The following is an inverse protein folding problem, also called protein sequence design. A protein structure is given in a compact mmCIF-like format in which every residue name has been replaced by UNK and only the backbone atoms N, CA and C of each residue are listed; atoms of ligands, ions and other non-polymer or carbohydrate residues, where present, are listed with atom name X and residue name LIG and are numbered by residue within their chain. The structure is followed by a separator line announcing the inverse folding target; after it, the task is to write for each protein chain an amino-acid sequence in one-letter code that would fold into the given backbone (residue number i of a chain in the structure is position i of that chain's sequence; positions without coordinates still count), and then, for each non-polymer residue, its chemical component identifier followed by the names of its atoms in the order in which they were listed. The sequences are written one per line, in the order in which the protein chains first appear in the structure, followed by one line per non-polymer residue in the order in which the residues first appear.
data_IF_777820269852
#
_entry.id   IF_777820269852
#
_cell.length_a   1.000
_cell.length_b   1.000
_cell.length_c   1.000
_cell.angle_alpha   90.00
_cell.angle_beta   90.00
_cell.angle_gamma   90.00
#
_symmetry.space_group_name_H-M   'P 1'
#
loop_
_entity.id
_entity.type
_entity.pdbx_description
1 polymer ?
#
# COMPACT_ATOMS: atom_id res chain seq x y z
N UNK A 1 12.01 6.15 -9.33
CA UNK A 1 11.37 4.94 -9.02
C UNK A 1 10.23 4.98 -7.95
N UNK A 2 9.16 5.58 -7.92
CA UNK A 2 7.85 6.46 -6.75
C UNK A 2 6.36 5.51 -7.14
N UNK A 3 6.72 4.77 -7.83
CA UNK A 3 5.36 3.87 -8.31
C UNK A 3 5.66 2.63 -9.52
N UNK A 4 4.74 2.05 -9.88
CA UNK A 4 4.29 1.37 -11.36
C UNK A 4 3.04 1.82 -12.28
N UNK A 5 3.21 1.54 -13.43
CA UNK A 5 2.42 1.72 -14.31
C UNK A 5 1.65 0.12 -15.16
N UNK A 6 0.41 0.06 -14.89
CA UNK A 6 -0.56 -0.90 -16.01
C UNK A 6 -0.82 -0.53 -16.80
N UNK A 7 -1.70 -1.68 -17.60
CA UNK A 7 -2.90 -1.37 -18.80
C UNK A 7 -3.80 -1.66 -18.26
N UNK A 8 -5.11 -0.78 -17.93
CA UNK A 8 -6.12 -2.15 -18.03
C UNK A 8 -6.85 -1.75 -18.77
N UNK A 9 -7.92 -2.76 -19.08
CA UNK A 9 -9.23 -2.82 -20.01
C UNK A 9 -10.28 -2.10 -19.70
N UNK A 10 -10.67 -1.22 -19.64
CA UNK A 10 -12.34 -0.53 -19.66
C UNK A 10 -13.58 -0.55 -20.68
N UNK A 11 -13.64 -1.96 -20.47
CA UNK A 11 -14.76 -2.07 -21.34
C UNK A 11 -14.00 -3.03 -22.62
N UNK A 12 -13.85 -2.23 -23.78
CA UNK A 12 -13.14 -2.61 -24.95
C UNK A 12 -11.68 -2.13 -25.23
N UNK A 13 -11.48 -0.87 -24.56
CA UNK A 13 -10.42 0.17 -24.53
C UNK A 13 -9.15 0.03 -23.30
N UNK A 14 -7.89 -0.56 -24.29
CA UNK A 14 -7.00 -0.71 -23.32
C UNK A 14 -6.97 1.33 -22.88
N UNK A 15 -6.21 1.39 -21.29
CA UNK A 15 -5.74 2.97 -20.86
C UNK A 15 -5.17 2.20 -19.70
N UNK A 16 -3.45 3.45 -20.28
CA UNK A 16 -2.79 2.86 -19.24
C UNK A 16 -2.84 3.74 -18.33
N UNK A 17 -2.04 3.37 -16.99
CA UNK A 17 -2.54 4.10 -15.71
C UNK A 17 -1.27 4.07 -14.99
N UNK A 18 -0.47 5.08 -14.47
CA UNK A 18 0.41 5.10 -13.34
C UNK A 18 -0.02 5.41 -12.12
N UNK A 19 0.49 4.76 -11.01
CA UNK A 19 -0.13 4.06 -9.57
C UNK A 19 1.11 4.44 -8.50
N UNK A 20 1.47 5.56 -7.89
CA UNK A 20 2.46 6.27 -7.09
C UNK A 20 2.34 5.18 -5.80
N UNK A 21 3.04 4.51 -4.99
CA UNK A 21 3.13 3.65 -4.31
C UNK A 21 2.32 3.98 -2.64
N UNK A 22 2.34 5.49 -2.73
CA UNK A 22 1.44 5.98 -1.50
C UNK A 22 0.31 6.23 -1.65
N UNK A 23 -0.53 6.11 -2.92
CA UNK A 23 -1.74 5.69 -3.08
C UNK A 23 -2.29 4.24 -3.17
N UNK A 24 -1.68 3.08 -2.43
CA UNK A 24 -2.17 1.88 -2.39
C UNK A 24 -2.59 2.20 -0.67
N UNK A 25 -3.78 1.34 -0.76
CA UNK A 25 -4.34 1.27 0.54
C UNK A 25 -3.87 0.13 1.35
N UNK A 26 -4.50 -1.15 0.05
CA UNK A 26 -4.88 -2.79 0.73
C UNK A 26 -4.56 -3.63 -0.77
N UNK A 27 -3.42 -4.47 -0.09
CA UNK A 27 -2.79 -5.59 -1.02
C UNK A 27 -3.55 -6.49 -1.18
N UNK A 28 -4.52 -7.80 -1.53
CA UNK A 28 -4.82 -8.87 -1.36
C UNK A 28 -4.21 -9.63 -2.49
N UNK A 29 -3.73 -10.95 -2.09
CA UNK A 29 -3.43 -12.13 -2.79
C UNK A 29 -4.37 -13.49 -2.53
N UNK A 30 -5.71 -13.33 -3.50
CA UNK A 30 -6.38 -14.73 -3.47
C UNK A 30 -5.98 -16.25 -3.40
N UNK A 31 -4.90 -16.06 -4.32
CA UNK A 31 -4.59 -17.48 -4.11
C UNK A 31 -3.90 -18.46 -2.88
N UNK A 32 -3.41 -17.48 -1.83
CA UNK A 32 -3.06 -17.86 -0.36
C UNK A 32 -3.20 -17.22 0.52
N UNK A 33 -4.49 -16.73 0.49
CA UNK A 33 -5.95 -16.01 1.32
C UNK A 33 -5.20 -15.18 2.13
N UNK A 34 -3.98 -14.14 1.37
CA UNK A 34 -3.35 -13.34 2.63
C UNK A 34 -3.68 -11.63 1.82
N UNK A 35 -3.79 -10.77 2.64
CA UNK A 35 -3.29 -9.53 2.27
C UNK A 35 -3.10 -8.93 3.37
N UNK A 36 -2.54 -7.52 3.01
CA UNK A 36 -2.13 -6.13 3.57
C UNK A 36 -2.74 -5.02 3.34
N UNK A 37 -2.58 -4.60 4.61
CA UNK A 37 -3.91 -3.41 4.86
C UNK A 37 -2.16 -1.80 5.05
N UNK A 38 -2.17 -0.92 4.73
CA UNK A 38 -1.40 0.00 4.44
C UNK A 38 -2.11 1.63 5.46
N UNK A 39 -1.79 2.04 6.61
CA UNK A 39 -1.78 2.99 7.37
C UNK A 39 -1.14 4.40 6.59
N UNK A 40 -2.46 5.00 6.07
CA UNK A 40 -1.32 6.79 5.62
C UNK A 40 -0.95 7.18 6.53
N UNK A 41 0.11 7.91 6.79
CA UNK A 41 0.60 8.62 7.91
C UNK A 41 0.26 10.33 6.54
N UNK A 42 -1.33 10.41 6.87
CA UNK A 42 -1.40 11.75 6.67
C UNK A 42 -0.40 12.90 7.62
N UNK A 43 1.05 12.94 6.88
CA UNK A 43 1.81 13.95 7.56
C UNK A 43 3.40 13.75 8.25
N UNK A 44 4.21 13.47 7.55
CA UNK A 44 5.41 14.58 7.62
C UNK A 44 6.11 15.07 6.63
N UNK A 45 5.82 15.65 5.65
CA UNK A 45 7.19 16.82 4.86
C UNK A 45 7.13 17.77 6.02
N UNK A 46 8.34 17.45 7.10
CA UNK A 46 8.72 18.70 7.84
C UNK A 46 9.42 18.17 8.93
N UNK A 47 10.28 17.22 8.99
CA UNK A 47 11.11 17.64 10.47
C UNK A 47 12.94 16.99 10.12
N UNK A 48 13.63 17.47 9.45
CA UNK A 48 14.65 18.25 10.38
C UNK A 48 15.05 18.20 11.51
N UNK A 49 15.49 17.17 12.07
CA UNK A 49 16.05 16.83 13.87
C UNK A 49 16.87 15.89 13.42
N UNK A 50 18.13 16.05 13.83
CA UNK A 50 19.35 15.57 14.20
C UNK A 50 20.00 13.81 13.82
N UNK A 51 21.01 13.60 13.65
CA UNK A 51 21.98 12.38 13.14
C UNK A 51 22.57 11.62 14.46
N UNK A 52 21.85 11.37 15.22
CA UNK A 52 21.99 10.34 16.91
C UNK A 52 21.15 9.68 17.64
N UNK A 53 20.47 8.41 17.04
CA UNK A 53 20.35 7.52 18.04
C UNK A 53 19.78 6.20 16.78
N UNK A 54 19.94 4.74 17.42
CA UNK A 54 20.34 3.59 17.04
C UNK A 54 19.26 3.39 15.81
N UNK A 55 19.49 2.26 14.53
CA UNK A 55 18.91 2.15 13.82
C UNK A 55 17.82 0.59 14.36
N UNK A 56 16.95 1.25 14.78
CA UNK A 56 15.91 0.24 14.95
C UNK A 56 14.81 0.85 13.61
N UNK A 57 14.75 -0.67 13.22
CA UNK A 57 13.78 -0.39 11.83
C UNK A 57 12.67 0.09 12.09
N UNK A 58 11.86 1.01 11.52
CA UNK A 58 10.44 1.28 11.21
C UNK A 58 9.60 0.54 11.27
N UNK A 59 9.02 -0.30 12.06
CA UNK A 59 8.00 -1.69 12.54
C UNK A 59 6.94 -0.92 12.48
N UNK A 60 6.66 -0.14 11.15
CA UNK A 60 4.91 0.40 10.62
C UNK A 60 4.03 -0.89 10.57
N UNK A 61 3.85 -1.55 11.45
CA UNK A 61 2.60 -2.66 11.85
C UNK A 61 1.96 -2.67 10.64
N UNK A 62 2.06 -3.39 9.42
CA UNK A 62 1.23 -3.77 7.88
C UNK A 62 0.00 -4.35 9.14
N UNK A 63 -1.05 -4.40 9.14
CA UNK A 63 -2.24 -5.16 10.15
C UNK A 63 -2.73 -6.55 8.69
N UNK A 64 -2.03 -7.41 9.46
CA UNK A 64 -2.32 -8.48 8.57
C UNK A 64 -4.09 -8.94 8.81
N UNK A 65 -5.21 -8.54 7.67
CA UNK A 65 -6.50 -9.02 8.05
C UNK A 65 -7.12 -10.49 6.83
N UNK A 66 -7.81 -11.33 7.76
CA UNK A 66 -8.20 -12.13 7.08
C UNK A 66 -9.82 -12.26 6.06
N UNK A 67 -9.37 -12.66 5.30
CA UNK A 67 -10.47 -12.29 4.22
C UNK A 67 -12.14 -12.22 3.82
N UNK A 68 -12.08 -13.27 5.07
CA UNK A 68 -13.74 -14.20 5.70
C UNK A 68 -14.47 -12.26 6.38
N UNK A 69 -13.93 -11.38 6.62
CA UNK A 69 -14.34 -10.68 7.10
C UNK A 69 -15.09 -9.36 6.42
N UNK A 70 -14.54 -9.58 5.30
CA UNK A 70 -15.51 -8.67 3.86
C UNK A 70 -16.35 -9.17 2.99
N UNK A 71 -16.72 -10.41 2.61
CA UNK A 71 -17.84 -11.02 2.28
C UNK A 71 -19.15 -10.85 3.32
N UNK A 72 -19.55 -9.65 3.06
CA UNK A 72 -21.03 -9.66 3.38
C UNK A 72 -21.83 -10.77 2.70
N UNK A 73 -23.13 -11.66 3.27
CA UNK A 73 -23.44 -12.60 2.62
C UNK A 73 -24.89 -11.51 1.98
#
# INVERSE_FOLDING_TARGET
DEGFTITLNFGDNPEPMAIPFDAVRTFVDPSVEFGLRFETHEGDDDEEEDPDDDPQPPTQDAQIVRLDKFRKQ
#
